data_IF_122165177383
#
_entry.id   IF_122165177383
#
_cell.length_a   1.000
_cell.length_b   1.000
_cell.length_c   1.000
_cell.angle_alpha   90.00
_cell.angle_beta   90.00
_cell.angle_gamma   90.00
#
_symmetry.space_group_name_H-M   'P 1'
#
loop_
_entity.id
_entity.type
_entity.pdbx_description
1 polymer ?
#
# COMPACT_ATOMS: atom_id res chain seq x y z
N UNK A 1 26.07 -5.89 11.91
CA UNK A 1 27.17 -4.97 10.91
C UNK A 1 26.49 -3.73 10.33
N UNK A 2 26.12 -3.34 9.64
CA UNK A 2 25.37 -1.97 9.53
C UNK A 2 24.73 -0.98 10.33
N UNK A 3 23.83 -1.85 11.41
CA UNK A 3 23.49 -0.60 12.56
C UNK A 3 24.12 -0.38 13.42
N UNK A 4 24.17 0.85 14.26
CA UNK A 4 25.16 1.16 15.40
C UNK A 4 24.08 2.23 16.23
N UNK A 5 24.01 1.90 17.42
CA UNK A 5 23.20 3.00 18.02
C UNK A 5 23.31 4.54 17.53
N UNK A 6 22.26 4.84 17.86
CA UNK A 6 21.63 6.41 17.09
C UNK A 6 21.48 6.70 15.27
N UNK A 7 21.84 5.63 15.15
CA UNK A 7 21.63 5.57 13.61
C UNK A 7 19.92 5.43 13.23
N UNK A 8 19.27 6.16 12.58
CA UNK A 8 17.49 6.20 12.53
C UNK A 8 17.66 4.93 11.01
N UNK A 9 18.25 5.23 10.11
CA UNK A 9 18.43 4.05 9.19
C UNK A 9 19.34 4.29 8.21
N UNK A 10 19.57 2.75 7.37
CA UNK A 10 20.71 2.84 6.32
C UNK A 10 20.07 2.16 5.44
N UNK A 11 20.57 2.93 3.92
CA UNK A 11 20.59 2.52 2.60
C UNK A 11 21.54 1.94 2.45
N UNK A 12 21.98 0.72 1.66
CA UNK A 12 22.83 0.30 0.55
C UNK A 12 21.91 0.32 -1.24
N UNK A 13 23.03 0.91 -2.05
CA UNK A 13 22.53 1.40 -3.34
C UNK A 13 23.76 1.08 -4.18
N UNK A 14 22.92 -0.39 -4.58
CA UNK A 14 23.78 -0.57 -5.56
C UNK A 14 23.19 -0.43 -7.04
N UNK A 15 23.61 -0.93 -7.96
CA UNK A 15 23.17 -0.71 -9.51
C UNK A 15 21.53 -1.01 -10.02
N UNK A 16 21.65 -1.86 -9.79
CA UNK A 16 20.62 -2.71 -9.72
C UNK A 16 19.16 -2.86 -8.68
N UNK A 17 19.74 -2.38 -7.53
CA UNK A 17 19.33 -2.70 -6.20
C UNK A 17 19.33 -1.74 -4.93
N UNK A 18 18.21 -1.68 -4.38
CA UNK A 18 18.04 -0.33 -2.99
C UNK A 18 17.75 -1.24 -2.19
N UNK A 19 18.69 -1.70 -0.79
CA UNK A 19 18.25 -1.89 0.14
C UNK A 19 18.30 -1.11 1.50
N UNK A 20 16.84 -0.98 2.41
CA UNK A 20 16.76 -0.04 2.95
C UNK A 20 16.62 -0.48 4.64
N UNK A 21 17.54 -0.46 5.92
CA UNK A 21 17.20 -0.90 6.69
C UNK A 21 17.05 -0.01 7.76
N UNK A 22 15.65 0.42 8.25
CA UNK A 22 15.34 1.21 9.28
C UNK A 22 14.17 0.62 10.30
N UNK A 23 14.15 0.98 11.57
CA UNK A 23 13.44 0.96 12.86
C UNK A 23 12.10 0.67 12.58
N UNK A 24 11.36 -0.42 12.86
CA UNK A 24 9.84 -0.31 12.41
C UNK A 24 9.07 0.47 13.72
N UNK A 25 8.72 1.89 13.35
CA UNK A 25 7.97 3.00 14.26
C UNK A 25 6.64 2.51 13.96
N UNK A 26 6.05 1.53 13.71
CA UNK A 26 4.86 0.93 14.08
C UNK A 26 3.50 2.20 12.69
N UNK A 27 4.43 2.91 11.75
CA UNK A 27 3.56 3.36 11.03
C UNK A 27 2.27 2.82 10.33
N UNK A 28 1.17 3.57 9.77
CA UNK A 28 0.49 3.06 9.01
C UNK A 28 0.91 2.23 7.55
N UNK A 29 0.29 1.61 7.09
CA UNK A 29 0.88 0.44 5.96
C UNK A 29 0.19 1.43 4.67
N UNK A 30 -0.67 2.06 4.80
CA UNK A 30 -0.72 2.95 3.61
C UNK A 30 0.43 3.80 3.47
N UNK A 31 0.57 4.22 5.05
CA UNK A 31 1.74 5.71 4.80
C UNK A 31 3.04 5.12 4.30
N UNK A 32 3.57 4.01 4.59
CA UNK A 32 4.65 3.21 4.69
C UNK A 32 4.52 2.76 2.82
N UNK A 33 3.64 2.46 2.31
CA UNK A 33 3.44 2.51 0.76
C UNK A 33 3.41 3.30 0.25
N UNK A 34 2.53 4.74 0.91
CA UNK A 34 3.02 6.04 0.29
C UNK A 34 4.28 6.46 0.19
N UNK A 35 5.24 6.51 0.99
CA UNK A 35 6.34 6.15 1.53
C UNK A 35 7.57 5.62 0.43
N UNK A 36 7.45 4.63 0.36
CA UNK A 36 8.66 3.18 0.01
C UNK A 36 8.11 2.99 -1.61
N UNK A 37 7.02 3.52 -1.69
CA UNK A 37 6.59 2.24 -2.99
C UNK A 37 5.52 3.61 -3.85
N UNK A 38 6.08 4.75 -4.04
CA UNK A 38 5.12 5.45 -4.99
C UNK A 38 4.77 5.72 -5.81
N UNK A 39 5.40 4.84 -6.61
CA UNK A 39 5.70 4.37 -8.38
C UNK A 39 4.99 2.82 -8.55
N UNK A 40 4.44 2.15 -7.55
CA UNK A 40 3.92 0.91 -7.55
C UNK A 40 2.69 0.82 -7.91
N UNK A 41 2.02 -0.43 -8.60
CA UNK A 41 0.63 0.14 -9.48
C UNK A 41 -0.30 -1.11 -7.92
N UNK A 42 1.17 -2.10 -7.03
CA UNK A 42 0.14 -2.85 -5.95
C UNK A 42 1.58 -3.03 -5.37
N UNK A 43 1.23 -2.90 -4.26
CA UNK A 43 2.02 -3.70 -2.99
C UNK A 43 1.62 -4.58 -2.01
N UNK A 44 1.95 -5.25 -2.15
CA UNK A 44 1.35 -6.83 -1.35
C UNK A 44 2.45 -7.19 -0.20
N UNK A 45 1.23 -7.16 1.19
CA UNK A 45 2.09 -7.48 2.14
C UNK A 45 1.53 -8.71 2.60
N UNK A 46 2.63 -9.51 2.88
CA UNK A 46 2.70 -10.86 4.13
C UNK A 46 2.44 -10.42 5.25
N UNK A 47 1.56 -11.01 6.22
CA UNK A 47 1.03 -11.44 7.67
C UNK A 47 -0.42 -10.04 7.88
N UNK A 48 0.45 -9.27 8.49
CA UNK A 48 -0.68 -7.99 9.64
C UNK A 48 -1.89 -8.13 9.30
N UNK A 49 -2.29 -9.26 10.25
CA UNK A 49 -3.46 -9.47 10.19
C UNK A 49 -4.45 -8.85 11.30
N UNK A 50 -3.62 -7.60 12.14
CA UNK A 50 -4.68 -6.91 12.90
C UNK A 50 -4.66 -5.50 11.99
N UNK A 51 -4.12 -5.29 11.03
CA UNK A 51 -4.16 -3.99 10.35
C UNK A 51 -5.64 -3.72 9.46
N UNK A 52 -5.95 -2.47 9.70
CA UNK A 52 -7.29 -1.91 9.64
C UNK A 52 -7.35 -1.67 8.39
N UNK A 53 -8.57 -1.48 7.35
CA UNK A 53 -8.28 -0.72 5.90
C UNK A 53 -7.62 -1.56 4.98
N UNK A 54 -7.11 -2.32 5.23
CA UNK A 54 -6.05 -3.33 4.35
C UNK A 54 -6.62 -4.59 3.65
N UNK A 55 -7.10 -4.38 2.84
CA UNK A 55 -7.99 -5.76 2.28
C UNK A 55 -6.70 -7.08 1.82
N UNK A 56 -7.17 -8.26 2.26
CA UNK A 56 -6.59 -9.01 3.00
C UNK A 56 -7.31 -10.35 1.73
N UNK A 57 -6.50 -11.03 1.89
CA UNK A 57 -6.41 -12.88 1.01
C UNK A 57 -6.03 -13.43 1.89
N UNK A 58 -6.92 -14.70 2.72
CA UNK A 58 -6.64 -15.23 3.79
C UNK A 58 -6.08 -16.53 3.21
N UNK A 59 -5.45 -17.28 3.52
CA UNK A 59 -4.53 -18.37 2.96
C UNK A 59 -4.65 -19.42 4.40
N UNK A 60 -5.31 -20.56 4.43
CA UNK A 60 -5.67 -21.92 4.84
C UNK A 60 -5.59 -22.89 4.41
N UNK A 61 -4.85 -23.82 5.11
CA UNK A 61 -4.56 -25.42 4.87
C UNK A 61 -5.02 -26.46 6.35
N UNK A 62 -5.69 -27.46 5.75
CA UNK A 62 -6.70 -28.03 6.45
C UNK A 62 -5.06 -28.84 7.75
N UNK A 63 -3.79 -28.97 7.37
CA UNK A 63 -2.86 -29.30 8.09
C UNK A 63 -2.03 -28.36 9.12
N UNK A 64 -2.19 -26.90 8.81
CA UNK A 64 -2.23 -26.25 9.68
C UNK A 64 -2.98 -25.11 10.39
N UNK A 65 -3.98 -25.42 9.89
CA UNK A 65 -5.04 -24.52 10.97
C UNK A 65 -6.87 -24.86 10.07
N UNK A 66 -7.79 -24.88 11.23
CA UNK A 66 -8.49 -25.43 10.45
C UNK A 66 -9.88 -24.50 11.45
N UNK A 67 -9.75 -23.71 12.37
CA UNK A 67 -10.12 -22.15 12.43
C UNK A 67 -10.10 -20.96 11.15
N UNK A 68 -10.97 -20.82 11.03
CA UNK A 68 -10.36 -19.62 9.70
C UNK A 68 -10.62 -18.52 10.75
N UNK A 69 -9.49 -17.83 10.49
CA UNK A 69 -8.90 -16.27 10.56
C UNK A 69 -9.77 -15.16 10.52
N UNK A 70 -10.52 -15.03 8.94
CA UNK A 70 -11.38 -14.22 8.81
C UNK A 70 -12.70 -13.87 10.13
N UNK A 71 -13.09 -14.91 11.11
CA UNK A 71 -13.80 -14.29 12.07
C UNK A 71 -12.63 -13.72 12.95
N UNK A 72 -11.82 -12.97 12.81
CA UNK A 72 -10.98 -12.53 14.19
C UNK A 72 -10.64 -11.27 13.08
N UNK A 73 -10.61 -11.19 11.99
CA UNK A 73 -9.61 -10.31 11.32
C UNK A 73 -10.82 -9.65 9.85
N UNK A 74 -10.58 -8.14 9.80
CA UNK A 74 -11.22 -7.19 9.11
C UNK A 74 -10.96 -7.56 7.77
N UNK A 75 -11.61 -7.22 6.82
CA UNK A 75 -11.13 -6.74 5.01
C UNK A 75 -11.05 -7.48 4.70
N UNK A 76 -11.38 -9.03 4.61
CA UNK A 76 -10.88 -10.30 3.88
C UNK A 76 -11.72 -10.33 2.84
N UNK A 77 -11.05 -10.03 1.61
CA UNK A 77 -11.82 -10.21 0.23
C UNK A 77 -11.58 -11.58 -0.71
N UNK A 78 -10.88 -12.57 0.39
CA UNK A 78 -11.09 -14.12 -0.59
C UNK A 78 -10.19 -14.64 0.57
N UNK A 79 -10.51 -16.25 0.06
CA UNK A 79 -9.71 -17.20 1.03
C UNK A 79 -9.42 -18.25 -0.08
N UNK A 80 -7.62 -18.39 0.33
CA UNK A 80 -7.37 -19.45 -0.34
C UNK A 80 -7.29 -20.89 0.47
N UNK A 81 -7.85 -22.20 -0.24
CA UNK A 81 -7.77 -23.26 0.77
C UNK A 81 -7.66 -24.86 0.20
N UNK A 82 -7.31 -25.74 0.77
CA UNK A 82 -7.43 -26.75 0.51
C UNK A 82 -8.64 -28.24 0.76
N UNK A 83 -9.58 -27.22 1.64
CA UNK A 83 -10.72 -27.95 2.08
C UNK A 83 -11.87 -26.73 1.48
N UNK A 84 -13.38 -27.61 1.86
CA UNK A 84 -14.38 -26.74 1.73
C UNK A 84 -14.24 -25.71 3.22
N UNK A 85 -14.99 -24.12 2.42
CA UNK A 85 -14.98 -23.09 3.56
C UNK A 85 -16.36 -22.57 2.49
N UNK A 86 -17.44 -21.90 3.53
CA UNK A 86 -18.02 -21.52 3.33
C UNK A 86 -17.50 -19.67 3.27
N UNK A 87 -17.49 -19.09 2.17
CA UNK A 87 -17.25 -17.93 1.53
C UNK A 87 -17.70 -17.49 0.59
N UNK A 88 -17.67 -15.62 -0.12
CA UNK A 88 -18.41 -15.13 -1.30
C UNK A 88 -16.80 -15.95 -2.37
N UNK A 89 -15.74 -15.68 -2.04
CA UNK A 89 -15.13 -15.75 -3.07
C UNK A 89 -13.77 -16.86 -2.51
N UNK A 90 -13.44 -18.35 -2.47
CA UNK A 90 -12.57 -19.31 -1.89
C UNK A 90 -12.32 -19.36 -3.36
N UNK A 91 -10.79 -19.79 -3.71
CA UNK A 91 -9.83 -20.34 -4.37
C UNK A 91 -9.13 -21.70 -3.90
N UNK A 92 -9.23 -22.74 -4.42
CA UNK A 92 -8.06 -23.83 -4.37
C UNK A 92 -6.67 -23.39 -4.44
N UNK A 93 -5.99 -23.84 -3.63
CA UNK A 93 -4.07 -23.42 -3.95
C UNK A 93 -3.75 -23.63 -5.54
N UNK A 94 -4.07 -24.41 -6.38
CA UNK A 94 -3.76 -24.41 -7.61
C UNK A 94 -4.58 -23.97 -8.53
N UNK A 95 -5.35 -22.72 -8.21
CA UNK A 95 -6.13 -21.75 -9.04
C UNK A 95 -5.21 -20.69 -8.66
N UNK A 96 -4.19 -20.49 -9.19
CA UNK A 96 -3.12 -19.15 -8.79
C UNK A 96 -3.55 -18.30 -9.97
N UNK A 97 -3.95 -18.81 -11.52
CA UNK A 97 -3.90 -17.46 -12.58
C UNK A 97 -5.42 -17.07 -12.12
N UNK A 98 -6.29 -17.87 -11.24
CA UNK A 98 -7.56 -17.20 -11.02
C UNK A 98 -7.58 -16.10 -10.05
N UNK A 99 -6.25 -16.71 -9.14
CA UNK A 99 -6.34 -15.54 -8.05
C UNK A 99 -5.84 -14.33 -9.06
N UNK A 100 -4.83 -14.38 -9.26
CA UNK A 100 -3.99 -13.20 -9.86
C UNK A 100 -5.25 -12.74 -10.15
N UNK A 101 -5.85 -12.96 -11.25
CA UNK A 101 -7.09 -12.42 -12.27
C UNK A 101 -7.55 -11.62 -11.16
N UNK A 102 -8.05 -12.15 -10.34
CA UNK A 102 -9.05 -11.73 -9.43
C UNK A 102 -8.41 -10.56 -9.03
N UNK A 103 -7.18 -10.49 -8.01
CA UNK A 103 -6.26 -9.43 -7.35
C UNK A 103 -6.28 -8.35 -8.60
N UNK A 104 -5.69 -8.49 -9.80
CA UNK A 104 -5.31 -7.87 -10.42
C UNK A 104 -7.33 -6.53 -10.76
N UNK A 105 -8.50 -7.38 -11.37
CA UNK A 105 -9.52 -7.01 -11.25
C UNK A 105 -10.10 -6.00 -10.27
N UNK A 106 -9.99 -6.00 -9.09
CA UNK A 106 -10.27 -5.76 -7.92
C UNK A 106 -9.59 -4.50 -7.30
N UNK A 107 -8.15 -4.27 -7.02
CA UNK A 107 -7.73 -3.96 -7.12
C UNK A 107 -6.64 -2.82 -8.05
N UNK A 108 -5.98 -2.63 -9.33
CA UNK A 108 -5.75 -2.05 -10.12
C UNK A 108 -6.64 -1.49 -11.44
N UNK A 109 -7.79 -1.72 -10.98
CA UNK A 109 -8.56 -1.09 -12.02
C UNK A 109 -9.64 0.31 -11.85
N UNK A 110 -9.14 0.26 -10.63
CA UNK A 110 -9.88 2.10 -10.00
C UNK A 110 -8.55 3.18 -10.36
N UNK A 111 -9.31 4.10 -11.04
CA UNK A 111 -9.05 5.58 -11.05
C UNK A 111 -8.30 6.14 -9.34
N UNK A 112 -6.92 5.52 -9.31
CA UNK A 112 -5.84 6.33 -8.64
C UNK A 112 -6.25 7.71 -8.28
N UNK A 113 -6.73 7.98 -6.99
CA UNK A 113 -6.89 9.12 -6.64
C UNK A 113 -5.65 9.75 -6.78
N UNK A 114 -5.83 11.06 -7.55
CA UNK A 114 -4.84 11.82 -8.24
C UNK A 114 -4.08 12.66 -7.15
N UNK A 115 -4.47 12.76 -5.87
CA UNK A 115 -4.01 13.64 -4.83
C UNK A 115 -4.73 12.54 -3.95
N UNK A 116 -3.10 12.49 -2.80
CA UNK A 116 -3.21 11.89 -1.40
C UNK A 116 -2.79 12.57 -0.25
N UNK A 117 -2.98 13.08 0.75
CA UNK A 117 -2.72 13.86 1.84
C UNK A 117 -2.55 12.72 2.73
N UNK A 118 -1.38 13.08 3.74
CA UNK A 118 -1.25 12.37 4.36
C UNK A 118 -1.08 13.12 6.15
N UNK A 119 -1.65 13.24 6.96
CA UNK A 119 -1.39 14.35 8.18
C UNK A 119 -0.80 13.52 9.34
N UNK A 120 0.38 13.64 9.48
CA UNK A 120 1.39 12.73 10.95
C UNK A 120 0.88 11.14 10.26
N UNK A 121 1.27 10.33 9.15
CA UNK A 121 0.67 9.43 8.86
C UNK A 121 -0.69 8.95 8.99
N UNK A 122 -1.27 9.62 9.07
CA UNK A 122 -2.66 9.51 8.61
C UNK A 122 -3.20 10.06 7.42
N UNK A 123 -3.83 8.97 6.53
CA UNK A 123 -4.57 9.28 5.24
C UNK A 123 -5.71 10.17 5.50
N UNK A 124 -6.37 11.50 4.50
CA UNK A 124 -7.20 12.29 4.63
C UNK A 124 -7.91 12.46 3.77
N UNK A 125 -9.29 11.89 4.05
CA UNK A 125 -10.24 12.10 2.93
C UNK A 125 -10.44 13.31 2.25
N UNK A 126 -9.99 13.68 0.73
CA UNK A 126 -10.05 14.86 0.41
C UNK A 126 -11.62 14.83 -0.53
N UNK A 127 -12.70 15.63 -0.36
CA UNK A 127 -13.61 15.43 -1.22
C UNK A 127 -13.86 16.41 -2.67
N UNK A 128 -14.34 16.28 -3.30
CA UNK A 128 -13.82 16.62 -4.69
C UNK A 128 -13.62 18.37 -4.71
N UNK A 129 -14.04 19.18 -3.84
CA UNK A 129 -13.91 20.18 -4.19
C UNK A 129 -12.50 20.52 -3.55
N UNK A 130 -11.86 20.25 -2.69
CA UNK A 130 -10.65 20.20 -1.73
C UNK A 130 -9.89 19.48 -2.49
N UNK A 131 -9.90 18.99 -3.12
CA UNK A 131 -8.87 18.16 -4.13
C UNK A 131 -8.55 18.96 -5.25
N UNK A 132 -9.51 19.44 -5.55
CA UNK A 132 -9.64 20.12 -7.10
C UNK A 132 -8.78 21.63 -6.96
N UNK A 133 -9.00 22.18 -5.53
CA UNK A 133 -8.50 23.13 -5.03
C UNK A 133 -7.12 23.01 -4.66
N UNK A 134 -7.00 22.17 -4.08
CA UNK A 134 -5.03 22.13 -3.24
C UNK A 134 -4.33 21.93 -5.10
N UNK A 135 -5.10 21.07 -5.60
CA UNK A 135 -4.27 20.59 -7.29
C UNK A 135 -3.93 21.85 -7.84
N UNK A 136 -5.18 22.35 -8.15
CA UNK A 136 -5.13 23.85 -8.76
C UNK A 136 -4.20 25.19 -8.28
N UNK A 137 -4.07 25.52 -6.99
CA UNK A 137 -3.01 26.20 -6.09
C UNK A 137 -1.74 25.47 -6.35
N UNK A 138 -1.34 24.19 -5.99
CA UNK A 138 -0.27 23.74 -6.57
C UNK A 138 0.51 24.28 -7.67
N UNK A 139 -0.45 23.79 -8.94
CA UNK A 139 -0.28 23.97 -10.40
C UNK A 139 -0.05 25.71 -10.86
N UNK A 140 -0.92 26.01 -10.13
CA UNK A 140 -0.64 27.82 -9.86
C UNK A 140 1.42 28.24 -9.71
N UNK A 141 1.40 27.64 -8.34
CA UNK A 141 2.11 27.65 -8.57
C UNK A 141 3.57 27.32 -8.91
N UNK A 142 3.52 25.86 -9.35
CA UNK A 142 4.52 25.46 -10.63
C UNK A 142 4.40 25.83 -11.67
N UNK A 143 3.17 26.38 -12.03
CA UNK A 143 3.03 27.37 -13.43
C UNK A 143 4.38 28.55 -13.58
N UNK A 144 3.91 29.02 -12.37
CA UNK A 144 5.14 30.19 -12.16
C UNK A 144 6.97 30.16 -12.08
N UNK A 145 7.42 28.86 -11.95
CA UNK A 145 8.57 28.37 -11.78
C UNK A 145 9.03 27.99 -13.38
N UNK A 146 10.59 28.00 -13.15
CA UNK A 146 11.86 27.57 -14.60
C UNK A 146 11.45 26.11 -14.03
N UNK A 147 12.02 25.31 -15.26
CA UNK A 147 12.48 24.06 -15.23
C UNK A 147 11.11 23.25 -15.01
N UNK A 148 10.08 23.27 -14.72
CA UNK A 148 9.03 22.68 -14.38
C UNK A 148 7.95 22.12 -15.94
N UNK A 149 8.14 22.45 -17.30
CA UNK A 149 7.06 22.15 -18.57
C UNK A 149 7.67 20.63 -18.76
N UNK A 150 6.16 20.45 -18.78
CA UNK A 150 6.15 18.21 -18.81
C UNK A 150 6.13 17.75 -17.26
N UNK A 151 6.00 18.36 -16.15
CA UNK A 151 5.31 17.64 -14.96
C UNK A 151 4.82 16.52 -14.93
N UNK A 152 5.18 15.10 -15.14
CA UNK A 152 4.74 13.91 -14.55
C UNK A 152 4.37 13.95 -13.16
N UNK A 153 5.36 14.21 -12.05
CA UNK A 153 4.99 14.19 -10.94
C UNK A 153 5.68 15.52 -10.29
N UNK A 154 5.14 15.04 -8.68
CA UNK A 154 5.47 16.50 -8.26
C UNK A 154 5.60 16.25 -7.00
N UNK A 155 6.68 16.01 -6.24
CA UNK A 155 7.06 15.63 -4.65
C UNK A 155 7.17 16.83 -3.88
N UNK A 156 6.10 16.98 -3.06
CA UNK A 156 5.90 18.59 -2.30
C UNK A 156 6.72 17.64 -0.67
N UNK A 157 7.72 18.62 0.09
CA UNK A 157 7.67 18.10 1.32
C UNK A 157 7.63 19.51 1.97
N UNK A 158 6.71 19.86 3.01
CA UNK A 158 7.42 20.94 4.35
C UNK A 158 7.18 20.35 5.59
N UNK A 159 8.29 21.20 6.03
CA UNK A 159 8.46 21.05 7.85
C UNK A 159 7.78 22.15 8.42
N UNK A 160 7.10 21.92 9.20
CA UNK A 160 6.35 22.65 10.03
C UNK A 160 6.51 22.63 12.09
#
# INVERSE_FOLDING_TARGET
>A
MYRKDGIESVALVCPDELILFQDNTGENLKYLAFRFFPDADLVIGEGFKHASGIPKIEITRADLSKEPLRESVSDVKAVVSDYEISFDRVFKISEISKLADFIENSFLNDKKDDVSLFVNGREIYLNNFVRKSLKSIIFGFISCLKFTGGAQKLDIRIRV
#
